data_IF_226891935336
#
_entry.id   IF_226891935336
#
_cell.length_a   1.000
_cell.length_b   1.000
_cell.length_c   1.000
_cell.angle_alpha   90.00
_cell.angle_beta   90.00
_cell.angle_gamma   90.00
#
_symmetry.space_group_name_H-M   'P 1'
#
loop_
_entity.id
_entity.type
_entity.pdbx_description
1 polymer ?
#
# COMPACT_ATOMS: atom_id res chain seq x y z
N UNK A 1 -9.89 -53.84 -94.43
CA UNK A 1 -8.94 -53.20 -94.48
C UNK A 1 -8.72 -52.13 -94.29
N UNK A 2 -7.56 -51.89 -93.69
CA UNK A 2 -6.49 -50.86 -93.27
C UNK A 2 -6.53 -49.47 -92.31
N UNK A 3 -5.73 -49.50 -90.68
CA UNK A 3 -5.20 -48.92 -90.49
C UNK A 3 -5.30 -47.69 -90.31
N UNK A 4 -4.75 -46.96 -89.40
CA UNK A 4 -4.10 -47.32 -88.78
C UNK A 4 -3.69 -46.15 -87.61
N UNK A 5 -3.42 -46.43 -86.16
CA UNK A 5 -1.79 -46.31 -85.65
C UNK A 5 -1.77 -44.64 -85.00
N UNK A 6 -1.87 -44.85 -84.13
CA UNK A 6 -1.06 -43.86 -83.57
C UNK A 6 -0.85 -42.25 -83.00
N UNK A 7 -1.03 -42.05 -81.94
CA UNK A 7 0.84 -41.98 -81.25
C UNK A 7 0.49 -41.05 -79.74
N UNK A 8 1.26 -42.10 -78.98
CA UNK A 8 1.59 -42.32 -77.50
C UNK A 8 2.13 -40.68 -77.59
N UNK A 9 1.88 -40.23 -76.51
CA UNK A 9 3.43 -39.66 -75.81
C UNK A 9 3.55 -38.25 -75.41
N UNK A 10 3.58 -37.14 -74.76
CA UNK A 10 3.92 -36.82 -73.86
C UNK A 10 3.59 -36.13 -73.10
N UNK A 11 3.55 -36.70 -71.78
CA UNK A 11 3.24 -35.99 -70.84
C UNK A 11 4.51 -35.52 -70.41
N UNK A 12 4.93 -34.14 -70.41
CA UNK A 12 6.38 -33.48 -69.12
C UNK A 12 5.99 -33.47 -68.27
N UNK A 13 6.63 -33.79 -67.64
CA UNK A 13 6.69 -33.60 -66.12
C UNK A 13 6.39 -32.60 -65.74
N UNK A 14 5.92 -31.48 -65.44
CA UNK A 14 6.37 -29.73 -64.90
C UNK A 14 6.64 -29.92 -63.53
N UNK A 15 7.47 -30.64 -62.43
CA UNK A 15 7.90 -30.10 -61.01
C UNK A 15 7.50 -28.81 -61.00
N UNK A 16 6.58 -28.49 -60.32
CA UNK A 16 6.40 -27.64 -59.92
C UNK A 16 6.70 -27.07 -58.01
N UNK A 17 8.38 -27.23 -58.17
CA UNK A 17 8.43 -27.05 -56.88
C UNK A 17 8.35 -25.14 -56.58
N UNK A 18 7.05 -25.44 -55.90
CA UNK A 18 7.39 -24.23 -55.23
C UNK A 18 8.12 -24.35 -53.85
N UNK A 19 8.67 -23.05 -54.32
CA UNK A 19 9.82 -23.03 -52.99
C UNK A 19 8.85 -22.08 -52.15
N UNK A 20 8.39 -22.32 -50.94
CA UNK A 20 8.39 -22.32 -49.70
C UNK A 20 9.17 -21.53 -49.29
N UNK A 21 9.80 -20.26 -49.45
CA UNK A 21 10.40 -19.41 -48.60
C UNK A 21 9.58 -18.16 -48.51
N UNK A 22 8.37 -17.64 -48.63
CA UNK A 22 7.35 -16.99 -47.97
C UNK A 22 7.21 -16.68 -46.77
N UNK A 23 7.40 -17.86 -45.96
CA UNK A 23 6.00 -18.08 -44.75
C UNK A 23 7.17 -17.77 -43.24
N UNK A 24 9.12 -18.09 -43.49
CA UNK A 24 9.59 -17.88 -42.75
C UNK A 24 9.74 -16.61 -42.13
N UNK A 25 10.33 -15.82 -43.11
CA UNK A 25 10.73 -14.09 -42.84
C UNK A 25 9.68 -13.38 -42.39
N UNK A 26 8.05 -14.18 -42.43
CA UNK A 26 6.70 -13.25 -41.99
C UNK A 26 6.59 -13.34 -40.87
N UNK A 27 6.88 -14.52 -40.39
CA UNK A 27 6.80 -15.17 -38.93
C UNK A 27 7.90 -14.36 -38.21
N UNK A 28 9.26 -14.38 -38.51
CA UNK A 28 10.26 -14.12 -37.80
C UNK A 28 9.75 -12.70 -37.51
N UNK A 29 9.66 -11.60 -38.01
CA UNK A 29 8.95 -10.35 -38.39
C UNK A 29 7.92 -9.68 -36.95
N UNK A 30 7.18 -11.00 -36.94
CA UNK A 30 6.10 -10.85 -36.59
C UNK A 30 5.92 -11.56 -34.85
N UNK A 31 6.95 -12.24 -34.38
CA UNK A 31 7.62 -12.60 -32.97
C UNK A 31 8.57 -12.07 -32.73
N UNK A 32 9.06 -11.00 -33.38
CA UNK A 32 10.22 -9.66 -32.79
C UNK A 32 9.14 -8.80 -32.47
N UNK A 33 8.08 -8.23 -33.15
CA UNK A 33 6.97 -7.23 -32.66
C UNK A 33 6.39 -7.76 -31.57
N UNK A 34 5.84 -9.05 -31.05
CA UNK A 34 4.98 -9.69 -30.04
C UNK A 34 6.41 -9.25 -29.14
N UNK A 35 7.65 -10.11 -28.95
CA UNK A 35 8.44 -10.25 -28.01
C UNK A 35 9.01 -8.77 -27.67
N UNK A 36 9.07 -7.53 -28.66
CA UNK A 36 9.22 -6.69 -28.16
C UNK A 36 8.10 -5.28 -27.32
N UNK A 37 6.57 -5.50 -28.16
CA UNK A 37 5.73 -5.57 -27.15
C UNK A 37 5.37 -6.14 -25.99
N UNK A 38 6.09 -7.71 -25.80
CA UNK A 38 5.58 -8.05 -24.34
C UNK A 38 6.93 -7.51 -22.96
N UNK A 39 8.16 -7.47 -24.09
CA UNK A 39 9.04 -7.01 -22.71
C UNK A 39 8.73 -5.18 -22.56
N UNK A 40 8.12 -4.43 -23.87
CA UNK A 40 7.79 -3.21 -23.31
C UNK A 40 6.41 -3.53 -22.21
N UNK A 41 5.41 -3.96 -22.51
CA UNK A 41 4.54 -4.71 -21.60
C UNK A 41 4.71 -4.42 -19.57
N UNK A 42 5.96 -5.47 -20.02
CA UNK A 42 6.90 -5.95 -18.92
C UNK A 42 7.43 -4.66 -18.15
N UNK A 43 8.26 -3.82 -18.98
CA UNK A 43 8.44 -2.97 -18.52
C UNK A 43 7.69 -1.40 -17.59
N UNK A 44 6.52 -1.18 -18.59
CA UNK A 44 5.63 -0.73 -17.90
C UNK A 44 5.00 -0.94 -16.96
N UNK A 45 4.71 -2.54 -16.84
CA UNK A 45 4.09 -2.65 -15.33
C UNK A 45 5.13 -2.53 -14.10
N UNK A 46 6.28 -3.34 -14.42
CA UNK A 46 7.68 -2.66 -13.51
C UNK A 46 7.39 -1.25 -13.02
N UNK A 47 7.24 -0.48 -13.86
CA UNK A 47 7.65 0.59 -13.51
C UNK A 47 6.29 1.22 -13.07
N UNK A 48 4.79 0.50 -12.98
CA UNK A 48 3.83 1.22 -12.07
C UNK A 48 3.68 0.14 -10.27
N UNK A 49 4.69 -0.50 -10.56
CA UNK A 49 4.76 -1.02 -9.55
C UNK A 49 5.49 -0.49 -8.37
N UNK A 50 6.73 -0.07 -8.81
CA UNK A 50 7.39 0.96 -8.27
C UNK A 50 6.53 2.25 -7.63
N UNK A 51 5.38 2.75 -8.71
CA UNK A 51 4.94 3.67 -7.80
C UNK A 51 3.65 3.06 -6.95
N UNK A 52 2.97 2.16 -7.43
CA UNK A 52 2.05 2.13 -6.66
C UNK A 52 2.42 1.28 -4.59
N UNK A 53 4.08 0.98 -4.71
CA UNK A 53 4.74 0.88 -3.26
C UNK A 53 4.66 2.40 -2.84
N UNK A 54 4.81 3.17 -3.53
CA UNK A 54 4.92 4.33 -2.73
C UNK A 54 3.87 5.20 -2.12
N UNK A 55 2.73 4.61 -2.50
CA UNK A 55 0.85 4.67 -2.27
C UNK A 55 0.69 3.87 -1.05
N UNK A 56 1.51 2.45 -0.63
CA UNK A 56 1.16 1.36 0.56
C UNK A 56 1.40 2.41 2.07
N UNK A 57 2.61 3.64 1.51
CA UNK A 57 3.02 4.56 2.92
C UNK A 57 1.99 5.33 3.32
N UNK A 58 0.86 5.80 3.15
CA UNK A 58 -0.31 6.39 3.70
C UNK A 58 -0.14 6.32 5.29
N UNK A 59 0.45 6.02 6.07
CA UNK A 59 0.29 5.87 7.54
C UNK A 59 -0.59 6.66 8.10
N UNK A 60 -1.88 6.25 8.52
CA UNK A 60 -2.74 6.94 8.78
C UNK A 60 -2.43 7.12 10.12
N UNK A 61 -2.76 8.76 10.24
CA UNK A 61 -2.29 9.95 11.59
C UNK A 61 -3.61 9.23 12.44
N UNK A 62 -3.48 8.82 13.53
CA UNK A 62 -4.46 8.40 14.79
C UNK A 62 -3.72 9.21 15.75
N UNK A 63 -3.35 10.25 15.43
CA UNK A 63 -2.76 11.55 16.52
C UNK A 63 -4.38 11.79 17.53
N UNK A 64 -5.37 11.93 17.11
CA UNK A 64 -6.79 12.67 17.40
C UNK A 64 -6.87 11.79 18.38
N UNK A 65 -7.32 10.14 18.08
CA UNK A 65 -7.68 9.05 18.59
C UNK A 65 -6.44 8.86 19.69
N UNK A 66 -5.00 9.04 19.70
CA UNK A 66 -3.94 8.62 20.82
C UNK A 66 -4.68 9.96 22.06
N UNK A 67 -4.54 11.01 21.37
CA UNK A 67 -5.20 12.13 22.72
C UNK A 67 -6.66 11.76 23.51
N UNK A 68 -7.63 10.46 22.57
CA UNK A 68 -8.69 10.49 23.05
C UNK A 68 -8.39 9.37 24.01
N UNK A 69 -7.33 8.54 23.45
CA UNK A 69 -7.04 7.19 24.69
C UNK A 69 -6.33 7.84 25.81
N UNK A 70 -5.68 9.04 25.70
CA UNK A 70 -4.48 9.36 26.38
C UNK A 70 -5.77 9.60 27.50
N UNK A 71 -6.38 10.76 27.40
CA UNK A 71 -7.35 11.08 28.18
C UNK A 71 -8.61 9.85 29.08
N UNK A 72 -8.18 8.96 28.88
CA UNK A 72 -9.15 8.13 29.30
C UNK A 72 -8.34 6.78 29.89
N UNK A 73 -7.30 7.21 29.74
CA UNK A 73 -5.70 6.33 31.03
C UNK A 73 -5.31 7.27 32.03
N UNK A 74 -5.60 8.40 31.79
CA UNK A 74 -5.17 9.68 32.81
C UNK A 74 -6.43 9.83 33.31
N UNK A 75 -7.64 9.79 32.98
CA UNK A 75 -8.92 10.15 34.30
C UNK A 75 -8.83 8.55 35.26
N UNK A 76 -8.48 7.40 34.80
CA UNK A 76 -8.13 6.60 35.71
C UNK A 76 -7.10 6.88 36.97
N UNK A 77 -5.85 7.96 37.05
CA UNK A 77 -6.07 8.03 37.58
C UNK A 77 -5.67 9.42 38.20
N UNK A 78 -6.75 10.16 38.02
CA UNK A 78 -7.19 10.76 38.61
C UNK A 78 -7.88 10.52 40.37
N UNK A 79 -8.19 11.72 40.73
CA UNK A 79 -8.42 11.51 42.34
C UNK A 79 -9.91 11.86 42.21
N UNK A 80 -9.89 12.98 40.78
CA UNK A 80 -11.67 13.55 40.93
C UNK A 80 -12.38 13.48 39.38
N UNK A 81 -11.82 12.32 38.51
CA UNK A 81 -11.97 12.64 37.17
C UNK A 81 -13.30 13.40 36.82
N UNK A 82 -14.22 12.96 37.20
CA UNK A 82 -15.48 14.17 36.86
C UNK A 82 -15.42 15.65 36.78
N UNK A 83 -14.39 16.37 37.62
CA UNK A 83 -13.79 17.77 38.02
C UNK A 83 -12.71 18.20 36.47
N UNK A 84 -12.24 16.70 35.72
CA UNK A 84 -10.97 16.87 34.99
C UNK A 84 -11.67 17.42 33.39
N UNK A 85 -11.09 19.03 33.19
CA UNK A 85 -10.66 19.60 32.59
C UNK A 85 -9.62 19.42 31.40
N UNK A 86 -9.49 19.07 30.30
CA UNK A 86 -8.62 19.13 29.28
C UNK A 86 -7.99 20.44 28.50
N UNK A 87 -7.20 20.64 27.47
CA UNK A 87 -7.34 21.55 26.26
C UNK A 87 -8.00 21.20 25.35
N UNK A 88 -8.37 21.69 24.24
CA UNK A 88 -8.26 20.95 22.72
C UNK A 88 -7.33 20.60 22.41
N UNK A 89 -7.75 19.63 21.63
CA UNK A 89 -6.52 18.84 21.16
C UNK A 89 -5.73 19.46 20.44
N UNK A 90 -4.47 19.07 20.21
CA UNK A 90 -3.39 19.97 19.73
C UNK A 90 -2.87 18.88 19.40
N UNK A 91 -2.13 19.03 17.88
CA UNK A 91 -1.20 18.42 17.58
C UNK A 91 0.51 18.04 18.28
N UNK A 92 0.74 19.12 18.87
CA UNK A 92 2.08 19.73 19.47
C UNK A 92 1.57 18.63 20.19
N UNK A 93 0.77 18.37 21.18
CA UNK A 93 0.87 17.35 21.92
C UNK A 93 1.30 16.10 21.85
N UNK A 94 1.52 15.57 20.30
CA UNK A 94 1.60 14.20 20.11
C UNK A 94 2.92 14.33 19.23
N UNK A 95 3.72 13.34 19.83
CA UNK A 95 4.44 12.62 18.67
C UNK A 95 4.35 11.18 18.61
N UNK A 96 4.70 10.76 17.44
CA UNK A 96 4.16 9.50 17.05
C UNK A 96 5.75 8.80 16.34
N UNK A 97 6.07 7.75 16.19
CA UNK A 97 7.09 7.42 15.40
C UNK A 97 6.34 5.42 14.85
N UNK A 98 6.51 5.08 13.82
CA UNK A 98 5.87 4.08 13.46
C UNK A 98 4.31 3.93 14.17
N UNK A 99 3.95 2.87 14.95
CA UNK A 99 3.06 2.30 16.08
C UNK A 99 2.76 3.00 17.31
N UNK A 100 4.09 3.74 17.70
CA UNK A 100 4.03 4.50 18.80
C UNK A 100 3.82 6.03 19.29
N UNK A 101 3.00 5.92 20.28
CA UNK A 101 2.29 7.44 20.22
C UNK A 101 2.97 8.16 21.95
N UNK A 102 3.22 9.25 21.91
CA UNK A 102 3.42 9.77 22.87
C UNK A 102 2.70 11.45 22.90
N UNK A 103 1.88 11.38 23.89
CA UNK A 103 0.75 12.64 24.67
C UNK A 103 1.14 12.77 25.36
N UNK A 104 1.83 13.92 25.33
CA UNK A 104 2.28 15.14 26.38
C UNK A 104 1.48 16.90 26.19
N UNK A 105 0.78 16.37 27.69
CA UNK A 105 -0.37 17.73 27.91
C UNK A 105 -0.75 17.88 29.07
N UNK A 106 -1.51 18.68 29.65
CA UNK A 106 -1.89 18.72 30.80
C UNK A 106 -3.58 18.67 31.03
N UNK A 107 -4.20 18.47 32.31
CA UNK A 107 -5.26 18.20 33.04
C UNK A 107 -5.39 19.35 34.26
N UNK A 108 -6.66 20.56 33.88
CA UNK A 108 -6.73 20.87 35.39
C UNK A 108 -8.33 20.06 36.06
N UNK A 109 -7.61 19.31 37.49
CA UNK A 109 -8.79 18.29 38.01
C UNK A 109 -8.57 18.85 39.56
N UNK A 110 -9.94 18.84 40.38
CA UNK A 110 -9.82 18.94 41.84
C UNK A 110 -8.96 17.39 42.59
N UNK A 111 -8.21 17.95 43.46
CA UNK A 111 -7.75 16.61 44.37
C UNK A 111 -8.91 16.36 45.89
N UNK A 112 -8.08 15.44 46.16
CA UNK A 112 -8.89 15.34 47.04
C UNK A 112 -9.59 16.18 48.25
N UNK A 113 -9.57 17.47 48.01
CA UNK A 113 -9.70 18.14 49.18
C UNK A 113 -10.89 18.98 48.43
N UNK A 114 -11.11 18.85 47.13
CA UNK A 114 -11.79 19.64 46.42
C UNK A 114 -10.92 21.17 45.54
N UNK A 115 -9.59 20.82 45.93
CA UNK A 115 -9.14 22.14 45.16
C UNK A 115 -8.57 21.53 44.08
N UNK A 116 -8.48 22.90 42.92
CA UNK A 116 -8.84 22.55 41.38
C UNK A 116 -7.12 22.81 41.31
N UNK A 117 -5.90 22.27 40.65
CA UNK A 117 -4.82 22.33 40.32
C UNK A 117 -4.68 21.45 38.98
N UNK A 118 -3.11 22.41 37.93
CA UNK A 118 -3.18 21.36 37.35
C UNK A 118 -1.81 20.34 37.46
N UNK A 119 -2.10 19.26 36.49
CA UNK A 119 -1.89 18.43 36.43
C UNK A 119 -1.42 17.81 35.10
N UNK A 120 0.32 17.84 35.06
CA UNK A 120 1.26 17.38 33.42
C UNK A 120 0.91 15.86 33.17
N UNK A 121 0.70 15.53 32.13
CA UNK A 121 0.90 14.01 32.13
C UNK A 121 1.81 13.73 30.55
N UNK A 122 2.56 12.82 30.74
CA UNK A 122 2.97 11.99 29.59
C UNK A 122 2.16 10.60 29.76
N UNK A 123 1.36 10.56 28.26
CA UNK A 123 1.23 8.96 28.23
C UNK A 123 1.99 8.80 26.95
N UNK A 124 2.84 7.27 26.76
CA UNK A 124 2.62 6.46 25.64
C UNK A 124 1.93 5.14 25.59
N UNK A 125 1.99 5.01 24.28
CA UNK A 125 1.18 4.04 23.78
C UNK A 125 1.34 3.61 22.64
N UNK A 126 1.25 2.12 22.01
CA UNK A 126 1.46 1.36 21.09
C UNK A 126 -0.17 1.29 20.22
N UNK A 127 -0.33 1.28 18.89
CA UNK A 127 -1.52 1.11 18.07
C UNK A 127 -0.93 -0.54 17.63
N UNK A 128 -1.94 -1.23 18.27
CA UNK A 128 -2.57 -2.64 17.42
C UNK A 128 -3.80 -2.72 17.44
N UNK A 129 -3.66 -2.78 15.47
CA UNK A 129 -5.09 -3.00 14.98
C UNK A 129 -5.58 -1.73 15.40
N UNK A 130 -6.69 -1.96 16.04
CA UNK A 130 -7.79 -1.10 16.51
C UNK A 130 -7.81 -0.63 18.13
N UNK A 131 -6.68 -1.33 18.88
CA UNK A 131 -6.43 -1.13 20.16
C UNK A 131 -4.90 -0.32 20.80
N UNK A 132 -5.20 0.18 21.80
CA UNK A 132 -3.94 0.63 22.23
C UNK A 132 -3.57 -0.43 23.32
N UNK A 133 -2.42 -0.67 23.30
CA UNK A 133 -1.52 -1.16 23.81
C UNK A 133 -0.21 -1.12 24.27
N UNK A 134 0.41 -1.57 25.51
CA UNK A 134 1.72 -0.97 25.92
C UNK A 134 1.63 0.77 26.60
N UNK A 135 0.23 0.46 27.12
CA UNK A 135 0.15 2.14 28.10
C UNK A 135 0.49 2.19 28.69
N UNK A 136 1.98 3.32 29.34
CA UNK A 136 2.07 4.12 30.51
C UNK A 136 1.39 5.60 30.63
N UNK A 137 1.67 5.65 31.87
CA UNK A 137 0.50 7.16 32.14
C UNK A 137 2.04 7.68 33.19
N UNK A 138 2.48 8.51 33.30
CA UNK A 138 3.04 9.11 33.91
C UNK A 138 1.97 10.51 34.31
N UNK A 139 1.87 11.14 35.43
CA UNK A 139 1.33 12.13 36.21
C UNK A 139 2.28 12.71 36.98
N UNK A 140 2.49 14.22 36.70
CA UNK A 140 3.21 14.85 37.45
C UNK A 140 2.31 16.31 37.76
N UNK A 141 2.38 16.94 39.19
CA UNK A 141 1.97 18.03 39.55
C UNK A 141 3.12 19.37 39.20
#
# INVERSE_FOLDING_TARGET
MTNNQENTNNLANENTSSTNNGTTEQVHYSIGRIVFVIIFLFFAIWGLVDKISDISHYEKDYSQEAYTAAKFYVNKQLKAPATADYPMYDKNFITHHDDSYTVSSYVDAENSFGVKGRLYYTVTMERDGKDWINVNVNLRE
#
